data_IF_847372383696
#
_entry.id   IF_847372383696
#
_cell.length_a   1.000
_cell.length_b   1.000
_cell.length_c   1.000
_cell.angle_alpha   90.00
_cell.angle_beta   90.00
_cell.angle_gamma   90.00
#
_symmetry.space_group_name_H-M   'P 1'
#
loop_
_entity.id
_entity.type
_entity.pdbx_description
1 polymer ?
#
# COMPACT_ATOMS: atom_id res chain seq x y z
N UNK A 1 2.40 1.02 12.98
CA UNK A 1 2.54 2.03 13.39
C UNK A 1 3.89 1.87 13.26
N UNK A 2 4.89 2.36 12.64
CA UNK A 2 6.19 1.85 12.14
C UNK A 2 6.98 2.42 13.08
N UNK A 3 8.00 1.52 13.18
CA UNK A 3 9.20 2.33 14.17
C UNK A 3 9.73 3.62 13.65
N UNK A 4 9.96 4.13 14.78
CA UNK A 4 10.86 5.47 14.72
C UNK A 4 12.46 5.26 13.94
N UNK A 5 12.96 6.16 13.16
CA UNK A 5 14.75 5.93 13.01
C UNK A 5 15.43 5.67 13.84
N UNK A 6 15.27 5.86 15.23
CA UNK A 6 16.17 5.69 16.01
C UNK A 6 15.77 4.42 16.76
N UNK A 7 14.47 3.69 16.84
CA UNK A 7 14.59 2.05 16.93
C UNK A 7 14.78 1.54 15.91
N UNK A 8 14.77 1.96 14.80
CA UNK A 8 15.43 1.20 13.89
C UNK A 8 16.72 1.33 14.10
N UNK A 9 17.55 1.77 14.35
CA UNK A 9 18.99 2.34 14.89
C UNK A 9 19.45 1.29 15.88
N UNK A 10 18.83 1.36 16.90
CA UNK A 10 19.00 0.50 17.92
C UNK A 10 18.46 -0.79 17.74
N UNK A 11 17.77 -1.59 16.93
CA UNK A 11 17.20 -2.75 16.59
C UNK A 11 18.42 -3.13 15.91
N UNK A 12 19.01 -2.14 14.47
CA UNK A 12 20.13 -2.62 13.96
C UNK A 12 21.39 -3.37 14.43
N UNK A 13 22.04 -2.07 15.71
CA UNK A 13 22.73 -2.01 16.69
C UNK A 13 22.72 -3.25 17.59
N UNK A 14 21.59 -3.40 17.75
CA UNK A 14 21.67 -4.70 18.64
C UNK A 14 21.40 -6.34 18.09
N UNK A 15 21.44 -5.97 16.71
CA UNK A 15 21.72 -7.57 16.13
C UNK A 15 23.24 -7.30 15.58
N UNK A 16 23.51 -6.57 15.34
CA UNK A 16 24.97 -7.19 15.11
C UNK A 16 25.58 -7.80 16.00
N UNK A 17 26.78 -8.82 15.75
CA UNK A 17 27.64 -9.49 17.12
C UNK A 17 28.47 -8.20 17.80
N UNK A 18 28.74 -9.18 19.27
CA UNK A 18 29.41 -8.37 19.57
C UNK A 18 31.09 -8.46 19.72
N UNK A 19 31.93 -7.57 20.50
CA UNK A 19 33.72 -7.59 19.85
C UNK A 19 34.19 -6.15 19.44
N UNK A 20 35.30 -6.72 19.44
CA UNK A 20 36.37 -5.01 18.63
C UNK A 20 35.70 -5.26 17.01
N UNK A 21 35.59 -6.19 16.47
CA UNK A 21 34.92 -5.75 15.14
C UNK A 21 33.79 -4.94 14.71
N UNK A 22 32.91 -4.68 15.96
CA UNK A 22 31.56 -4.56 15.68
C UNK A 22 31.35 -3.04 17.02
N UNK A 23 32.36 -2.55 16.39
CA UNK A 23 31.90 -0.80 17.42
C UNK A 23 30.93 -0.42 17.74
N UNK A 24 30.66 -0.02 19.10
CA UNK A 24 29.34 0.46 19.39
C UNK A 24 28.98 2.24 19.37
N UNK A 25 30.68 3.34 19.62
CA UNK A 25 30.84 4.81 19.58
C UNK A 25 29.81 5.11 18.55
N UNK A 26 29.41 6.38 19.03
CA UNK A 26 28.61 6.96 18.24
C UNK A 26 29.35 7.83 17.00
N UNK A 27 30.99 7.67 16.78
CA UNK A 27 31.83 7.95 15.44
C UNK A 27 32.49 6.92 15.22
N UNK A 28 32.10 5.58 15.33
CA UNK A 28 32.39 4.59 14.53
C UNK A 28 31.73 4.81 13.36
N UNK A 29 32.20 4.24 12.12
CA UNK A 29 32.38 4.18 10.87
C UNK A 29 30.63 3.44 10.59
N UNK A 30 30.64 2.14 11.50
CA UNK A 30 30.10 1.33 11.31
C UNK A 30 28.37 2.07 12.07
N UNK A 31 29.00 2.73 13.11
CA UNK A 31 27.10 3.82 13.71
C UNK A 31 27.15 4.61 12.62
N UNK A 32 27.93 5.18 11.97
CA UNK A 32 27.18 6.18 11.11
C UNK A 32 26.89 5.21 10.00
N UNK A 33 26.96 4.25 9.46
CA UNK A 33 26.10 3.44 8.09
C UNK A 33 25.02 3.35 8.77
N UNK A 34 24.72 2.40 10.28
CA UNK A 34 23.55 2.28 10.43
C UNK A 34 22.77 3.54 10.96
N UNK A 35 23.33 4.65 11.11
CA UNK A 35 22.35 5.70 10.79
C UNK A 35 21.94 6.26 9.56
N UNK A 36 23.50 6.02 8.85
CA UNK A 36 22.35 6.18 7.42
C UNK A 36 21.55 5.54 6.36
N UNK A 37 21.37 4.05 7.11
CA UNK A 37 20.36 3.06 6.75
C UNK A 37 18.76 3.16 7.25
N UNK A 38 18.56 3.42 8.63
CA UNK A 38 17.38 3.11 9.18
C UNK A 38 16.55 4.31 8.97
N UNK A 39 16.28 5.58 8.53
CA UNK A 39 15.33 6.26 7.48
C UNK A 39 15.16 5.65 6.87
N UNK A 40 15.69 4.79 5.65
CA UNK A 40 15.15 3.75 4.82
C UNK A 40 14.30 2.48 5.28
N UNK A 41 14.75 2.32 6.15
CA UNK A 41 13.84 0.77 6.95
C UNK A 41 12.56 1.23 7.55
N UNK A 42 12.49 2.63 7.82
CA UNK A 42 11.12 3.21 8.67
C UNK A 42 10.64 3.53 7.63
N UNK A 43 10.95 4.08 6.06
CA UNK A 43 9.62 4.78 5.22
C UNK A 43 9.25 3.24 4.64
N UNK A 44 10.67 1.79 4.54
CA UNK A 44 9.73 1.04 3.79
C UNK A 44 8.76 0.23 4.78
N UNK A 45 8.37 0.45 5.87
CA UNK A 45 7.49 -0.29 7.27
C UNK A 45 6.54 0.49 6.81
N UNK A 46 6.74 2.26 7.03
CA UNK A 46 5.54 3.05 6.68
C UNK A 46 4.71 2.31 5.50
N UNK A 47 5.32 1.96 4.46
CA UNK A 47 5.09 1.83 2.95
C UNK A 47 4.39 0.44 3.17
N UNK A 48 5.07 -0.04 3.96
CA UNK A 48 4.35 -1.79 4.60
C UNK A 48 2.90 -1.45 4.86
N UNK A 49 2.78 -0.86 5.85
CA UNK A 49 1.55 -0.22 6.46
C UNK A 49 0.49 0.34 5.76
N UNK A 50 1.44 1.15 4.56
CA UNK A 50 0.20 1.24 3.99
C UNK A 50 -0.72 0.41 2.32
N UNK A 51 0.28 -0.93 2.33
CA UNK A 51 -0.04 -1.44 1.55
C UNK A 51 -1.46 -1.97 1.86
N UNK A 52 -1.76 -2.02 3.51
CA UNK A 52 -3.16 -2.39 4.20
C UNK A 52 -4.54 -1.93 3.73
N UNK A 53 -4.12 -0.24 3.12
CA UNK A 53 -4.96 0.35 2.65
C UNK A 53 -5.17 0.11 1.06
N UNK A 54 -4.20 -0.40 0.75
CA UNK A 54 -4.43 -0.76 -1.04
C UNK A 54 -4.95 -1.78 -1.17
N UNK A 55 -4.91 -2.67 -0.52
CA UNK A 55 -6.03 -3.95 -0.23
C UNK A 55 -7.03 -3.87 -0.09
N UNK A 56 -7.73 -3.01 -0.62
CA UNK A 56 -9.25 -2.77 -0.56
C UNK A 56 -9.58 -1.30 -1.75
N UNK A 57 -10.11 -1.64 -2.82
CA UNK A 57 -10.67 -0.76 -3.94
C UNK A 57 -10.93 0.84 -3.07
N UNK A 58 -11.96 0.62 -2.32
CA UNK A 58 -12.57 1.60 -1.33
C UNK A 58 -11.03 2.89 -1.17
N UNK A 59 -9.89 2.17 -0.34
CA UNK A 59 -9.04 2.64 -0.05
C UNK A 59 -7.86 2.77 -1.15
N UNK A 60 -7.79 2.80 -2.07
CA UNK A 60 -6.39 2.30 -2.84
C UNK A 60 -6.19 3.43 -3.31
N UNK A 61 -4.92 4.02 -3.56
CA UNK A 61 -4.30 4.96 -4.32
C UNK A 61 -3.20 4.76 -4.86
N UNK A 62 -2.23 4.19 -4.58
CA UNK A 62 -1.17 3.41 -5.73
C UNK A 62 -1.14 2.04 -5.99
N UNK A 63 -2.19 1.39 -5.34
CA UNK A 63 -2.69 0.38 -6.58
C UNK A 63 -3.41 0.27 -7.64
N UNK A 64 -4.34 1.44 -7.54
CA UNK A 64 -5.07 1.56 -8.47
C UNK A 64 -5.13 1.17 -9.95
N UNK A 65 -4.29 1.21 -10.85
CA UNK A 65 -3.48 0.44 -12.18
C UNK A 65 -4.16 -1.13 -12.00
N UNK A 66 -3.09 -1.72 -11.18
CA UNK A 66 -3.64 -2.71 -10.82
C UNK A 66 -4.53 -3.46 -10.46
N UNK A 67 -5.61 -2.61 -9.80
CA UNK A 67 -6.85 -3.17 -9.66
C UNK A 67 -7.46 -2.98 -10.95
N UNK A 68 -6.78 -1.85 -11.38
CA UNK A 68 -7.93 -1.87 -12.96
C UNK A 68 -7.72 -2.94 -13.74
N UNK A 69 -6.15 -3.38 -14.03
CA UNK A 69 -5.82 -4.69 -14.88
C UNK A 69 -6.60 -5.48 -14.28
N UNK A 70 -6.58 -6.34 -13.08
CA UNK A 70 -7.21 -7.59 -12.58
C UNK A 70 -8.78 -7.23 -12.96
N UNK A 71 -9.36 -6.29 -12.63
CA UNK A 71 -10.37 -5.97 -13.16
C UNK A 71 -10.87 -5.96 -14.52
N UNK A 72 -10.22 -5.86 -15.60
CA UNK A 72 -10.18 -5.51 -16.65
C UNK A 72 -10.90 -4.42 -17.54
N UNK A 73 -10.47 -3.13 -16.41
CA UNK A 73 -11.15 -1.68 -16.76
C UNK A 73 -9.85 -0.88 -17.81
N UNK A 74 -10.43 -0.04 -18.64
CA UNK A 74 -11.62 0.03 -19.03
C UNK A 74 -12.51 -0.65 -19.29
N UNK A 75 -13.69 -0.91 -19.94
CA UNK A 75 -14.19 -1.99 -20.49
C UNK A 75 -14.62 -1.75 -21.83
N UNK A 76 -14.92 0.10 -22.11
CA UNK A 76 -15.28 0.39 -23.61
C UNK A 76 -14.27 0.99 -23.91
N UNK A 77 -12.71 1.09 -23.84
CA UNK A 77 -11.61 1.96 -24.12
C UNK A 77 -11.52 3.18 -23.73
N UNK A 78 -12.55 3.60 -23.36
CA UNK A 78 -12.88 5.17 -22.70
C UNK A 78 -12.31 5.36 -21.50
N UNK A 79 -10.76 5.96 -21.69
CA UNK A 79 -10.18 6.39 -20.27
C UNK A 79 -11.11 7.26 -20.05
N UNK A 80 -11.08 7.70 -18.59
CA UNK A 80 -11.33 9.04 -17.78
C UNK A 80 -9.85 9.17 -16.88
N UNK A 81 -9.80 10.78 -17.25
CA UNK A 81 -8.16 10.94 -16.58
C UNK A 81 -8.61 11.45 -14.67
N UNK A 82 -9.66 11.12 -14.78
CA UNK A 82 -9.89 11.04 -13.22
C UNK A 82 -10.07 10.53 -12.15
N UNK A 83 -9.01 10.18 -11.44
CA UNK A 83 -8.65 9.65 -10.27
C UNK A 83 -9.69 8.82 -9.66
N UNK A 84 -11.13 9.76 -8.84
CA UNK A 84 -11.69 9.28 -8.42
C UNK A 84 -12.78 8.56 -9.20
N UNK A 85 -13.27 9.00 -10.48
CA UNK A 85 -13.98 8.27 -11.29
C UNK A 85 -12.90 6.94 -11.94
N UNK A 86 -12.04 6.75 -11.84
CA UNK A 86 -11.35 5.32 -12.10
C UNK A 86 -11.62 4.57 -11.47
N UNK A 87 -11.08 5.22 -9.26
CA UNK A 87 -11.26 4.25 -8.23
C UNK A 87 -12.57 4.18 -8.31
N UNK A 88 -13.95 4.58 -8.31
CA UNK A 88 -15.27 4.11 -8.57
C UNK A 88 -15.88 3.33 -8.96
N UNK A 89 -15.01 3.24 -10.41
CA UNK A 89 -15.47 2.42 -11.33
C UNK A 89 -14.92 0.46 -10.99
N UNK A 90 -13.45 0.83 -10.51
CA UNK A 90 -12.85 -0.19 -9.30
C UNK A 90 -13.79 -1.20 -8.59
N UNK A 91 -14.43 -0.38 -7.50
CA UNK A 91 -15.10 -0.32 -6.40
C UNK A 91 -16.47 -0.84 -6.91
N UNK A 92 -17.00 -0.39 -8.13
CA UNK A 92 -18.43 -0.76 -8.29
C UNK A 92 -18.49 -2.38 -9.00
N UNK A 93 -17.18 -2.24 -9.75
CA UNK A 93 -17.24 -3.87 -10.12
C UNK A 93 -16.59 -4.63 -9.61
N UNK A 94 -15.77 -4.15 -8.60
CA UNK A 94 -15.59 -5.09 -7.80
C UNK A 94 -16.67 -5.21 -6.66
N UNK A 95 -17.60 -4.62 -6.39
CA UNK A 95 -18.66 -5.30 -5.72
C UNK A 95 -20.11 -5.63 -6.32
N UNK A 96 -19.62 -5.66 -7.71
CA UNK A 96 -20.58 -5.86 -8.93
C UNK A 96 -21.32 -7.71 -8.51
N UNK A 97 -21.96 -8.28 -7.47
CA UNK A 97 -22.56 -9.20 -7.42
C UNK A 97 -23.54 -9.63 -8.58
N UNK A 98 -23.51 -10.55 -9.63
CA UNK A 98 -24.29 -10.85 -10.64
C UNK A 98 -24.92 -11.85 -10.11
N UNK A 99 -26.13 -11.72 -10.37
CA UNK A 99 -27.34 -12.42 -9.86
C UNK A 99 -28.80 -12.33 -10.89
N UNK A 100 -29.68 -13.49 -11.05
CA UNK A 100 -30.81 -12.87 -11.80
C UNK A 100 -32.08 -13.18 -10.50
N UNK A 101 -32.01 -12.89 -9.62
CA UNK A 101 -32.93 -12.66 -8.63
C UNK A 101 -33.92 -11.45 -9.12
N UNK A 102 -34.94 -11.46 -8.99
CA UNK A 102 -35.50 -10.13 -9.12
C UNK A 102 -35.01 -8.74 -8.63
N UNK A 103 -35.21 -8.93 -7.26
CA UNK A 103 -34.46 -7.88 -6.29
C UNK A 103 -32.77 -7.42 -6.73
N UNK A 104 -32.48 -8.21 -7.21
CA UNK A 104 -30.99 -7.50 -7.68
C UNK A 104 -31.14 -6.83 -9.37
N UNK A 105 -31.90 -7.11 -9.79
CA UNK A 105 -32.25 -6.33 -11.13
C UNK A 105 -33.17 -5.27 -11.02
N UNK A 106 -34.02 -5.22 -9.87
CA UNK A 106 -34.81 -4.24 -9.78
C UNK A 106 -33.27 -3.39 -9.33
N UNK A 107 -32.93 -3.61 -8.10
CA UNK A 107 -31.46 -2.70 -8.02
C UNK A 107 -30.57 -1.88 -8.80
N UNK A 108 -30.28 -3.03 -9.67
CA UNK A 108 -29.25 -2.17 -10.71
C UNK A 108 -30.38 -1.53 -11.94
N UNK A 109 -31.61 -1.86 -12.16
CA UNK A 109 -32.50 -0.38 -12.64
C UNK A 109 -32.76 0.69 -12.06
N UNK A 110 -32.49 0.25 -10.99
CA UNK A 110 -32.74 2.34 -9.79
C UNK A 110 -31.91 2.85 -10.28
N UNK A 111 -30.63 1.96 -10.18
CA UNK A 111 -28.91 2.93 -10.46
C UNK A 111 -29.09 3.31 -12.00
N UNK A 112 -29.88 3.14 -12.36
CA UNK A 112 -29.36 3.53 -14.32
C UNK A 112 -30.44 4.59 -14.11
N UNK A 113 -31.69 4.93 -13.40
CA UNK A 113 -32.20 5.86 -13.25
C UNK A 113 -33.74 5.65 -14.12
#
# INVERSE_FOLDING_TARGET
MAHSVTEWQDALQQNMPRGRAWPRDENADLTALIKAISPRLNRLEVNADLLLQEMRPETTIQLLPEWETYLGLPECNIPSEDFLVRRAAVVEKYHRKGGLAPWQIEGVAAALG
#
